data_IF_595096494403
#
_entry.id   IF_595096494403
#
_cell.length_a   1.000
_cell.length_b   1.000
_cell.length_c   1.000
_cell.angle_alpha   90.00
_cell.angle_beta   90.00
_cell.angle_gamma   90.00
#
_symmetry.space_group_name_H-M   'P 1'
#
loop_
_entity.id
_entity.type
_entity.pdbx_description
1 polymer ?
#
# COMPACT_ATOMS: atom_id res chain seq x y z
N UNK A 1 -0.11 -21.11 2.92
CA UNK A 1 0.82 -20.02 3.07
C UNK A 1 0.51 -19.19 1.70
N UNK A 2 0.40 -17.89 1.89
CA UNK A 2 -0.15 -17.13 0.84
C UNK A 2 0.97 -16.19 0.50
N UNK A 3 1.69 -16.12 -0.64
CA UNK A 3 2.63 -16.05 -1.74
C UNK A 3 2.26 -14.92 -1.95
N UNK A 4 3.19 -13.59 -1.52
CA UNK A 4 2.50 -12.08 -1.75
C UNK A 4 4.19 -11.87 -2.93
N UNK A 5 3.71 -11.01 -4.04
CA UNK A 5 4.51 -10.21 -4.59
C UNK A 5 4.67 -8.76 -4.25
N UNK A 6 5.88 -8.32 -4.01
CA UNK A 6 6.03 -6.88 -3.59
C UNK A 6 6.56 -5.95 -5.04
N UNK A 7 5.25 -5.10 -5.32
CA UNK A 7 5.95 -4.13 -6.77
C UNK A 7 6.19 -2.56 -5.89
N UNK A 8 7.78 -1.97 -5.65
CA UNK A 8 7.81 -1.06 -5.36
C UNK A 8 8.26 -1.26 -4.24
N UNK A 9 9.91 -1.09 -3.51
CA UNK A 9 10.93 -1.51 -2.58
C UNK A 9 10.81 0.29 -1.75
N UNK A 10 10.30 0.58 -1.46
CA UNK A 10 9.87 1.82 -1.10
C UNK A 10 9.99 2.48 0.52
N UNK A 11 9.75 3.47 0.55
CA UNK A 11 9.37 3.02 2.49
C UNK A 11 7.89 2.14 2.69
N UNK A 12 7.26 2.62 2.19
CA UNK A 12 5.69 1.18 2.72
C UNK A 12 5.98 0.01 1.94
N UNK A 13 6.69 -0.16 0.72
CA UNK A 13 6.87 -1.40 0.51
C UNK A 13 7.81 -2.08 1.89
N UNK A 14 8.33 -1.36 2.45
CA UNK A 14 9.39 -1.98 3.36
C UNK A 14 8.73 -2.08 4.66
N UNK A 15 7.74 -1.40 5.09
CA UNK A 15 6.87 -1.04 6.28
C UNK A 15 6.11 -2.46 6.23
N UNK A 16 5.25 -2.87 4.83
CA UNK A 16 4.93 -4.00 4.06
C UNK A 16 5.43 -5.24 4.62
N UNK A 17 7.14 -5.43 4.38
CA UNK A 17 7.94 -6.51 4.03
C UNK A 17 7.88 -7.05 5.81
N UNK A 18 8.12 -6.07 6.26
CA UNK A 18 8.24 -6.17 8.19
C UNK A 18 6.83 -6.86 8.49
N UNK A 19 5.89 -6.19 8.23
CA UNK A 19 4.48 -6.95 8.87
C UNK A 19 4.40 -8.45 8.43
N UNK A 20 4.96 -8.57 6.97
CA UNK A 20 4.84 -9.87 6.65
C UNK A 20 5.72 -10.88 6.90
N UNK A 21 7.09 -9.92 7.54
CA UNK A 21 7.79 -11.21 7.98
C UNK A 21 7.19 -11.53 9.75
N UNK A 22 6.50 -11.03 9.86
CA UNK A 22 5.91 -11.10 11.74
C UNK A 22 4.81 -12.42 11.27
N UNK A 23 4.77 -12.67 10.15
CA UNK A 23 3.60 -14.09 10.42
C UNK A 23 3.69 -15.22 9.70
N UNK A 24 3.28 -16.23 10.02
CA UNK A 24 3.34 -17.76 9.67
C UNK A 24 2.48 -18.21 8.23
N UNK A 25 1.33 -17.25 7.76
CA UNK A 25 1.04 -17.73 7.16
C UNK A 25 0.77 -17.05 6.01
N UNK A 26 1.52 -15.97 5.86
CA UNK A 26 2.29 -15.33 4.09
C UNK A 26 3.82 -15.22 4.47
N UNK A 27 3.98 -15.65 3.16
CA UNK A 27 5.63 -15.40 2.84
C UNK A 27 6.13 -14.23 1.50
N UNK A 28 6.35 -13.08 1.71
CA UNK A 28 7.22 -12.47 0.42
C UNK A 28 7.92 -13.76 -0.14
N UNK A 29 7.65 -13.80 -1.95
CA UNK A 29 8.58 -14.27 -2.62
C UNK A 29 9.34 -14.04 -3.71
N UNK A 30 8.52 -12.90 -4.08
CA UNK A 30 9.21 -11.77 -5.05
C UNK A 30 9.16 -11.23 -4.99
N UNK A 31 10.33 -9.91 -5.72
CA UNK A 31 10.40 -8.30 -5.27
C UNK A 31 10.23 -7.92 -6.26
N UNK A 32 9.92 -6.34 -6.94
CA UNK A 32 9.93 -6.10 -7.81
C UNK A 32 10.72 -4.44 -7.55
N UNK A 33 11.14 -4.17 -8.53
CA UNK A 33 12.25 -2.97 -8.17
C UNK A 33 13.04 -2.27 -9.40
N UNK A 34 13.31 -1.34 -9.89
CA UNK A 34 13.89 -0.85 -10.99
C UNK A 34 15.48 -0.65 -10.34
N UNK A 35 16.13 -0.48 -8.91
CA UNK A 35 17.21 -0.58 -8.37
C UNK A 35 17.16 -1.87 -7.98
N UNK A 36 18.81 -2.18 -8.75
CA UNK A 36 19.37 -3.43 -8.16
C UNK A 36 20.09 -3.52 -7.23
N UNK A 37 20.08 -2.66 -6.39
CA UNK A 37 20.91 -2.81 -5.12
C UNK A 37 19.59 -3.29 -3.80
N UNK A 38 18.22 -2.97 -4.11
CA UNK A 38 17.58 -3.44 -3.48
C UNK A 38 16.89 -4.46 -4.09
N UNK A 39 17.28 -4.87 -4.80
CA UNK A 39 16.78 -6.48 -5.77
C UNK A 39 18.02 -7.52 -4.67
N UNK A 40 19.33 -6.91 -4.40
CA UNK A 40 20.48 -7.53 -3.52
C UNK A 40 20.32 -7.47 -2.44
N UNK A 41 19.29 -7.33 -2.24
CA UNK A 41 18.95 -6.77 -0.31
C UNK A 41 19.26 -5.20 0.43
N UNK A 42 20.01 -4.70 -0.81
CA UNK A 42 20.83 -3.72 0.32
C UNK A 42 19.22 -2.33 0.44
N UNK A 43 18.42 -2.36 1.19
CA UNK A 43 17.43 -1.42 1.74
C UNK A 43 17.97 -0.80 2.77
N UNK A 44 19.41 -0.13 2.85
CA UNK A 44 19.47 0.56 3.62
C UNK A 44 19.44 2.05 3.66
N UNK A 45 19.48 2.52 2.44
CA UNK A 45 18.32 3.73 1.80
C UNK A 45 17.40 4.02 2.32
N UNK A 46 16.32 3.61 2.88
CA UNK A 46 15.33 3.85 3.27
C UNK A 46 14.88 4.40 4.44
N UNK A 47 13.96 5.58 3.98
CA UNK A 47 13.78 6.68 5.11
C UNK A 47 12.17 6.28 5.11
N UNK A 48 11.47 6.72 6.68
CA UNK A 48 10.47 7.27 6.86
C UNK A 48 9.82 8.19 7.43
N UNK A 49 8.70 8.07 8.06
CA UNK A 49 8.06 9.24 9.11
C UNK A 49 7.91 8.09 10.03
N UNK A 50 8.03 6.78 10.37
CA UNK A 50 7.56 5.97 11.17
C UNK A 50 8.45 4.94 10.99
N UNK A 51 8.36 3.37 11.99
CA UNK A 51 9.09 2.46 12.39
C UNK A 51 10.67 2.85 12.06
N UNK A 52 11.57 1.32 11.78
CA UNK A 52 12.67 1.10 11.60
C UNK A 52 13.48 1.42 10.35
N UNK A 53 14.30 2.26 10.35
CA UNK A 53 15.25 2.76 9.03
C UNK A 53 15.08 1.12 7.92
N UNK A 54 15.64 1.51 7.14
CA UNK A 54 15.67 -0.11 6.57
C UNK A 54 17.20 -0.63 6.63
N UNK A 55 17.28 -2.03 6.58
CA UNK A 55 18.38 -2.67 6.89
C UNK A 55 18.99 -3.36 5.23
N UNK A 56 19.59 -4.41 5.63
CA UNK A 56 20.27 -5.50 5.07
C UNK A 56 19.39 -6.86 5.16
N UNK A 57 18.40 -7.17 4.15
CA UNK A 57 17.51 -7.90 3.44
C UNK A 57 18.07 -8.73 3.32
N UNK A 58 18.16 -10.66 3.69
CA UNK A 58 18.23 -11.87 2.98
C UNK A 58 17.21 -12.05 1.79
N UNK A 59 17.57 -11.52 0.21
CA UNK A 59 16.62 -11.37 -0.59
C UNK A 59 16.93 -13.12 -1.44
N UNK A 60 17.84 -13.99 -0.95
CA UNK A 60 18.26 -14.76 -2.17
C UNK A 60 17.00 -15.89 -2.20
N UNK A 61 16.16 -16.32 -1.29
CA UNK A 61 15.26 -17.11 -1.42
C UNK A 61 13.75 -16.12 -2.65
N UNK A 62 13.89 -15.24 -2.61
CA UNK A 62 12.88 -14.01 -3.62
C UNK A 62 13.28 -14.35 -5.00
N UNK A 63 12.29 -14.59 -5.99
CA UNK A 63 12.15 -14.11 -7.24
C UNK A 63 12.57 -12.53 -7.32
N UNK A 64 13.14 -12.37 -8.21
CA UNK A 64 13.88 -10.56 -8.74
C UNK A 64 13.27 -10.00 -9.50
N UNK A 65 12.34 -9.15 -10.02
CA UNK A 65 12.08 -8.53 -11.16
C UNK A 65 12.57 -7.11 -11.34
N UNK A 66 12.29 -6.52 -12.50
CA UNK A 66 13.27 -5.07 -12.61
C UNK A 66 11.34 -4.47 -13.39
N UNK A 67 10.95 -5.28 -14.15
CA UNK A 67 9.68 -4.75 -14.51
C UNK A 67 8.36 -6.03 -14.36
N UNK A 68 7.07 -5.12 -13.92
CA UNK A 68 6.12 -5.46 -13.37
C UNK A 68 5.24 -6.46 -13.79
N UNK A 69 5.52 -6.30 -15.13
CA UNK A 69 4.70 -7.29 -16.08
C UNK A 69 5.79 -8.69 -15.83
N UNK A 70 7.07 -8.97 -15.55
CA UNK A 70 7.61 -10.01 -15.16
C UNK A 70 7.14 -10.57 -13.83
N UNK A 71 6.87 -9.55 -12.84
CA UNK A 71 6.52 -9.89 -11.38
C UNK A 71 4.83 -10.58 -12.05
N UNK A 72 4.20 -10.00 -12.44
CA UNK A 72 2.54 -10.53 -12.93
C UNK A 72 2.89 -11.52 -13.70
N UNK A 73 3.50 -12.11 -14.24
CA UNK A 73 3.14 -13.38 -15.02
C UNK A 73 3.64 -14.66 -14.26
N UNK A 74 4.58 -14.45 -12.78
CA UNK A 74 4.72 -15.35 -11.84
C UNK A 74 3.67 -16.17 -11.01
N UNK A 75 3.61 -17.52 -11.85
CA UNK A 75 2.37 -18.47 -11.36
C UNK A 75 1.86 -18.81 -9.92
N UNK A 76 3.41 -18.65 -9.09
CA UNK A 76 3.42 -18.92 -8.03
C UNK A 76 2.67 -17.79 -6.82
N UNK A 77 2.80 -16.92 -7.33
CA UNK A 77 2.11 -15.50 -6.62
C UNK A 77 0.42 -15.48 -6.45
N UNK A 78 0.19 -15.43 -4.73
CA UNK A 78 -1.36 -15.23 -5.13
C UNK A 78 -1.90 -14.09 -4.79
N UNK A 79 -1.15 -12.87 -4.41
CA UNK A 79 -1.63 -11.57 -4.08
C UNK A 79 -0.22 -10.26 -4.82
N UNK A 80 -0.35 -9.56 -5.34
CA UNK A 80 0.55 -8.34 -5.52
C UNK A 80 0.29 -7.05 -4.42
N UNK A 81 1.35 -7.28 -3.84
CA UNK A 81 1.44 -5.96 -2.91
C UNK A 81 2.26 -4.76 -3.65
N UNK A 82 0.86 -3.94 -4.74
CA UNK A 82 1.08 -2.19 -5.06
C UNK A 82 1.64 -0.76 -4.34
N UNK A 83 3.22 -0.87 -3.87
CA UNK A 83 3.79 -0.17 -2.93
C UNK A 83 4.26 1.18 -3.82
N UNK A 84 4.14 1.49 -5.18
CA UNK A 84 4.68 1.79 -6.53
C UNK A 84 3.93 3.54 -5.62
N UNK A 85 4.31 4.35 -6.72
CA UNK A 85 3.85 5.90 -6.90
C UNK A 85 2.09 6.19 -7.53
N UNK A 86 1.65 6.88 -6.59
CA UNK A 86 -0.48 6.21 -6.82
C UNK A 86 -0.06 6.64 -8.61
N UNK A 87 0.04 7.36 -9.25
CA UNK A 87 -0.11 7.76 -10.53
C UNK A 87 0.40 6.05 -11.36
N UNK A 88 0.73 5.40 -10.99
CA UNK A 88 0.53 3.81 -11.37
C UNK A 88 0.06 3.00 -10.86
N UNK A 89 -0.27 3.13 -9.76
CA UNK A 89 -1.48 2.32 -9.26
C UNK A 89 -2.69 1.26 -9.89
N UNK A 90 -3.46 2.46 -10.89
CA UNK A 90 -4.67 2.02 -11.88
C UNK A 90 -4.17 1.00 -12.46
N UNK A 91 -3.20 1.00 -13.26
CA UNK A 91 -2.37 0.78 -14.60
C UNK A 91 -1.77 -0.71 -13.62
N UNK A 92 -1.41 -1.09 -12.81
CA UNK A 92 -0.86 -2.22 -11.93
C UNK A 92 -1.36 -2.95 -11.59
N UNK A 93 -2.51 -1.84 -10.76
CA UNK A 93 -3.38 -3.22 -10.07
C UNK A 93 -4.75 -3.97 -11.01
N UNK A 94 -4.89 -3.15 -12.65
CA UNK A 94 -6.12 -3.75 -13.48
C UNK A 94 -5.20 -5.11 -14.09
N UNK A 95 -3.17 -4.58 -14.25
CA UNK A 95 -2.97 -5.54 -15.13
C UNK A 95 -2.61 -7.05 -13.26
N UNK A 96 -2.75 -6.48 -12.73
CA UNK A 96 -2.80 -7.57 -11.47
C UNK A 96 -4.25 -8.56 -11.35
N UNK A 97 -4.95 -8.00 -11.39
CA UNK A 97 -6.58 -8.25 -11.86
C UNK A 97 -6.40 -9.25 -12.66
N UNK A 98 -5.70 -8.96 -13.71
CA UNK A 98 -6.04 -9.72 -15.01
C UNK A 98 -5.50 -11.19 -15.40
N UNK A 99 -4.17 -11.17 -14.16
CA UNK A 99 -3.12 -11.88 -14.46
C UNK A 99 -4.19 -12.89 -13.23
N UNK A 100 -5.19 -12.51 -12.79
CA UNK A 100 -5.94 -13.51 -11.61
C UNK A 100 -4.98 -13.44 -10.24
N UNK A 101 -4.63 -12.33 -9.83
CA UNK A 101 -4.04 -12.18 -8.79
C UNK A 101 -4.71 -11.39 -7.73
N UNK A 102 -4.95 -11.45 -6.35
CA UNK A 102 -5.11 -10.54 -5.36
C UNK A 102 -4.43 -9.66 -5.62
N UNK A 103 -4.84 -8.12 -4.78
CA UNK A 103 -4.26 -6.96 -4.98
C UNK A 103 -4.29 -6.54 -3.71
N UNK A 104 -3.33 -5.74 -3.62
CA UNK A 104 -3.18 -5.17 -1.71
C UNK A 104 -2.44 -3.83 -2.10
N UNK A 105 -3.11 -2.75 -2.71
CA UNK A 105 -2.65 -1.22 -2.78
C UNK A 105 -2.55 -0.66 -1.69
N UNK A 106 -1.30 0.30 -1.80
CA UNK A 106 -1.01 1.38 -1.31
C UNK A 106 -1.91 2.27 -1.29
N UNK A 107 -2.71 3.41 -0.48
CA UNK A 107 -3.26 4.56 -0.64
C UNK A 107 -2.70 5.60 -1.38
N UNK A 108 -3.19 7.13 -2.35
CA UNK A 108 -4.57 6.32 -2.64
C UNK A 108 -4.78 5.47 -3.78
N UNK A 109 -5.78 4.83 -3.95
CA UNK A 109 -6.17 3.44 -4.29
C UNK A 109 -5.60 3.99 -6.43
N UNK A 110 -6.56 5.18 -6.49
CA UNK A 110 -6.42 6.12 -7.91
C UNK A 110 -6.28 7.36 -7.36
N UNK A 111 -6.41 8.29 -8.76
CA UNK A 111 -6.03 9.66 -8.44
C UNK A 111 -7.80 10.53 -8.62
N UNK A 112 -7.98 9.35 -9.21
CA UNK A 112 -10.10 9.85 -9.52
C UNK A 112 -11.07 8.89 -9.04
N UNK A 113 -11.95 9.10 -8.94
CA UNK A 113 -13.03 8.31 -8.78
C UNK A 113 -13.63 6.96 -9.58
N UNK A 114 -13.46 7.83 -11.28
CA UNK A 114 -13.63 6.87 -12.12
C UNK A 114 -12.68 6.06 -12.30
N UNK A 115 -11.54 6.08 -11.96
CA UNK A 115 -10.38 5.34 -12.48
C UNK A 115 -10.67 3.55 -10.96
N UNK A 116 -11.06 4.42 -9.53
CA UNK A 116 -11.60 3.60 -8.30
C UNK A 116 -12.32 2.39 -8.72
N UNK A 117 -13.69 3.51 -9.34
CA UNK A 117 -14.75 2.72 -9.72
C UNK A 117 -14.26 1.34 -10.84
N UNK A 118 -12.93 1.61 -11.61
CA UNK A 118 -12.89 0.91 -13.08
C UNK A 118 -12.24 -0.70 -12.19
N UNK A 119 -11.39 -0.19 -11.04
CA UNK A 119 -11.00 -1.47 -10.35
C UNK A 119 -11.61 -1.91 -9.70
N UNK A 120 -12.27 -1.85 -8.91
CA UNK A 120 -14.04 -1.72 -7.83
C UNK A 120 -14.56 -3.01 -8.87
N UNK A 121 -14.52 -2.67 -9.73
CA UNK A 121 -15.52 -3.54 -10.48
C UNK A 121 -14.80 -4.39 -11.56
N UNK A 122 -13.34 -4.13 -11.98
CA UNK A 122 -12.78 -5.40 -12.38
C UNK A 122 -12.54 -6.29 -11.48
N UNK A 123 -12.03 -6.29 -9.88
CA UNK A 123 -12.25 -6.81 -8.42
C UNK A 123 -12.92 -8.07 -8.90
N UNK A 124 -14.33 -7.45 -8.46
CA UNK A 124 -15.87 -7.84 -8.59
C UNK A 124 -15.78 -9.05 -9.88
N UNK A 125 -15.84 -8.43 -10.73
CA UNK A 125 -16.05 -9.16 -11.99
C UNK A 125 -14.81 -10.13 -11.64
N UNK A 126 -13.95 -10.58 -11.84
CA UNK A 126 -12.54 -11.18 -11.65
C UNK A 126 -13.11 -12.32 -10.38
N UNK A 127 -13.67 -11.75 -9.55
CA UNK A 127 -14.03 -12.40 -8.44
C UNK A 127 -12.66 -12.51 -7.20
N UNK A 128 -11.86 -12.01 -7.67
CA UNK A 128 -10.88 -11.43 -6.49
C UNK A 128 -10.66 -10.48 -5.98
N UNK A 129 -9.82 -10.09 -4.59
CA UNK A 129 -9.71 -9.21 -3.41
C UNK A 129 -9.19 -8.14 -4.12
N UNK A 130 -9.58 -6.94 -3.66
CA UNK A 130 -8.91 -5.65 -3.86
C UNK A 130 -8.81 -4.70 -2.68
N UNK A 131 -7.56 -4.83 -1.55
CA UNK A 131 -7.73 -3.87 -0.58
C UNK A 131 -6.62 -3.06 -0.79
N UNK A 132 -7.18 -1.71 -0.09
CA UNK A 132 -6.55 -0.65 0.01
C UNK A 132 -5.63 -0.35 1.70
N UNK A 133 -4.70 0.18 1.27
CA UNK A 133 -3.99 0.85 2.53
C UNK A 133 -4.55 1.30 3.34
N UNK A 134 -5.83 1.53 3.77
CA UNK A 134 -6.16 2.61 4.63
C UNK A 134 -6.11 2.23 6.48
N UNK A 135 -5.03 2.63 6.73
CA UNK A 135 -4.34 2.49 8.24
C UNK A 135 -5.06 3.04 9.54
N UNK A 136 -5.58 4.50 9.37
CA UNK A 136 -6.52 5.10 10.35
C UNK A 136 -7.55 4.57 11.43
N UNK A 137 -8.39 3.37 10.96
CA UNK A 137 -9.69 2.58 11.60
C UNK A 137 -8.91 1.69 12.43
N UNK A 138 -7.81 1.00 12.20
CA UNK A 138 -6.66 -0.07 12.75
C UNK A 138 -6.00 0.80 13.82
N UNK A 139 -5.70 1.76 13.83
CA UNK A 139 -4.97 2.62 15.12
C UNK A 139 -5.85 2.55 16.03
N UNK A 140 -5.59 2.35 17.63
CA UNK A 140 -6.41 2.35 18.77
C UNK A 140 -7.29 3.62 19.12
N UNK A 141 -6.69 4.43 18.56
CA UNK A 141 -7.13 5.74 18.76
C UNK A 141 -8.26 6.33 18.17
N UNK A 142 -8.29 5.82 16.58
CA UNK A 142 -9.72 6.05 16.06
C UNK A 142 -10.52 4.21 15.93
N UNK A 143 -9.80 3.59 16.13
CA UNK A 143 -10.65 2.23 16.98
C UNK A 143 -10.93 2.58 18.36
N UNK A 144 -11.02 2.60 18.98
CA UNK A 144 -11.67 3.93 20.27
C UNK A 144 -13.03 4.63 20.34
N UNK A 145 -12.46 5.75 19.13
CA UNK A 145 -13.22 6.82 18.52
C UNK A 145 -15.06 5.81 17.69
N UNK A 146 -14.42 5.21 16.82
CA UNK A 146 -15.43 4.30 16.30
C UNK A 146 -16.53 3.42 17.08
N UNK A 147 -15.67 2.62 18.21
CA UNK A 147 -16.27 2.00 18.69
C UNK A 147 -17.31 2.63 19.82
N UNK A 148 -16.77 4.09 19.82
CA UNK A 148 -17.54 4.64 21.16
C UNK A 148 -18.78 5.18 20.11
N UNK A 149 -18.74 5.09 19.06
CA UNK A 149 -19.79 6.29 18.38
C UNK A 149 -20.87 5.31 17.94
N UNK A 150 -20.83 3.80 17.78
CA UNK A 150 -21.27 2.71 17.27
C UNK A 150 -22.23 2.41 18.70
N UNK A 151 -21.27 2.23 19.84
CA UNK A 151 -21.66 1.73 21.17
C UNK A 151 -23.19 3.31 21.97
N UNK A 152 -22.98 3.93 21.33
CA UNK A 152 -23.46 5.04 21.95
C UNK A 152 -22.94 6.10 23.58
N UNK A 153 -21.78 5.35 23.62
CA UNK A 153 -20.81 5.42 25.01
C UNK A 153 -21.04 6.80 25.56
N UNK A 154 -21.19 7.61 24.68
CA UNK A 154 -21.07 9.62 24.86
C UNK A 154 -22.57 10.07 24.41
N UNK A 155 -23.65 9.08 23.67
CA UNK A 155 -24.76 10.31 23.38
C UNK A 155 -24.39 9.77 21.64
N UNK A 156 -25.06 10.81 21.18
CA UNK A 156 -25.95 10.89 19.69
C UNK A 156 -24.22 11.99 19.12
N UNK A 157 -23.30 11.41 18.27
CA UNK A 157 -22.14 12.01 17.59
C UNK A 157 -22.85 13.27 17.03
N UNK A 158 -22.56 14.80 17.47
CA UNK A 158 -23.32 15.82 17.18
C UNK A 158 -22.13 16.56 16.05
N UNK A 159 -21.14 16.32 15.87
CA UNK A 159 -19.79 16.83 15.08
C UNK A 159 -18.57 16.60 15.44
N UNK A 160 -17.90 17.12 14.76
CA UNK A 160 -16.58 16.58 15.23
C UNK A 160 -15.13 17.78 14.30
N UNK A 161 -14.28 17.78 15.02
CA UNK A 161 -13.31 18.68 14.46
C UNK A 161 -11.77 17.35 14.64
N UNK A 162 -11.25 17.57 12.95
CA UNK A 162 -10.04 16.81 13.04
C UNK A 162 -9.09 17.64 12.46
N UNK A 163 -8.00 17.46 13.34
CA UNK A 163 -6.72 18.09 12.61
C UNK A 163 -5.26 16.83 12.47
N UNK A 164 -4.74 16.65 11.54
CA UNK A 164 -3.68 15.69 11.49
C UNK A 164 -2.59 16.69 10.84
N UNK A 165 -1.50 16.81 11.73
CA UNK A 165 -0.28 17.81 11.41
C UNK A 165 0.55 16.45 11.19
N UNK A 166 1.74 16.53 9.94
CA UNK A 166 2.94 15.77 9.81
C UNK A 166 3.67 16.54 9.50
N UNK A 167 5.27 16.32 9.98
CA UNK A 167 5.92 16.80 9.03
C UNK A 167 6.65 17.13 7.78
N UNK A 168 6.78 17.94 6.87
CA UNK A 168 7.65 17.97 5.61
C UNK A 168 7.88 16.46 5.18
N UNK A 169 7.66 15.82 4.58
CA UNK A 169 8.32 14.89 3.38
C UNK A 169 9.31 14.81 2.83
N UNK A 170 10.27 15.86 3.02
CA UNK A 170 11.52 15.80 2.49
C UNK A 170 12.76 14.81 1.36
N UNK A 171 11.86 13.72 2.07
CA UNK A 171 12.26 12.21 1.68
C UNK A 171 11.63 11.58 0.37
N UNK A 172 10.37 12.35 0.18
CA UNK A 172 9.59 12.06 -0.91
C UNK A 172 9.44 13.17 -1.82
N UNK A 173 10.17 12.79 -2.80
CA UNK A 173 10.59 13.85 -4.02
C UNK A 173 9.63 14.63 -4.66
N UNK A 174 8.24 13.47 -4.91
CA UNK A 174 7.24 14.00 -6.15
C UNK A 174 6.32 14.09 -4.76
N UNK A 175 6.42 14.10 -3.85
CA UNK A 175 4.82 14.52 -2.83
C UNK A 175 4.34 16.00 -3.21
N UNK A 176 4.65 16.79 -4.19
CA UNK A 176 4.29 17.90 -4.46
C UNK A 176 3.81 18.17 -5.84
N UNK A 177 4.21 16.89 -5.95
CA UNK A 177 3.67 16.72 -7.77
C UNK A 177 2.51 16.09 -7.54
N UNK A 178 1.10 17.18 -8.38
CA UNK A 178 -0.37 16.69 -8.76
C UNK A 178 -0.11 15.65 -9.64
N UNK A 179 0.52 15.58 -10.64
CA UNK A 179 0.13 14.68 -11.83
C UNK A 179 0.77 13.20 -10.98
N UNK A 180 1.66 13.16 -9.70
CA UNK A 180 1.83 11.44 -9.60
C UNK A 180 1.02 11.34 -8.75
N UNK A 181 1.14 12.39 -7.31
CA UNK A 181 0.57 11.88 -6.30
C UNK A 181 -0.73 12.50 -6.14
N UNK A 182 -1.65 13.25 -6.75
CA UNK A 182 -2.71 14.33 -6.33
C UNK A 182 -2.84 14.96 -5.51
N UNK A 183 -1.28 15.40 -5.06
CA UNK A 183 -1.08 16.25 -3.82
C UNK A 183 -1.40 16.17 -2.61
N UNK A 184 -1.20 17.13 -2.02
CA UNK A 184 -1.36 16.92 -0.55
C UNK A 184 -2.85 16.78 0.07
N UNK A 185 -4.25 16.90 -0.91
CA UNK A 185 -5.45 16.81 -0.43
C UNK A 185 -5.48 15.08 -0.72
N UNK A 186 -5.55 14.71 -1.69
CA UNK A 186 -5.63 13.70 -2.19
C UNK A 186 -4.33 12.48 -1.05
N UNK A 187 -3.32 12.74 -1.57
CA UNK A 187 -2.56 11.92 -0.80
C UNK A 187 -2.56 11.96 1.09
N UNK A 188 -2.74 12.60 1.62
CA UNK A 188 -3.07 12.96 3.35
C UNK A 188 -4.98 12.65 3.46
N UNK A 189 -5.31 13.45 2.65
CA UNK A 189 -7.08 13.65 3.47
C UNK A 189 -7.87 12.21 2.75
N UNK A 190 -7.54 11.91 2.13
CA UNK A 190 -8.15 10.09 1.85
C UNK A 190 -7.86 9.30 2.75
N UNK A 191 -7.14 9.41 4.11
CA UNK A 191 -7.14 8.61 5.18
C UNK A 191 -7.95 9.29 5.89
N UNK A 192 -8.18 10.85 6.30
CA UNK A 192 -9.41 11.17 7.18
C UNK A 192 -10.81 11.01 6.69
N UNK A 193 -11.01 11.27 5.23
CA UNK A 193 -11.99 11.10 5.03
C UNK A 193 -12.43 9.47 4.86
N UNK A 194 -12.08 8.41 5.08
CA UNK A 194 -12.35 7.39 5.07
C UNK A 194 -12.57 6.66 6.46
N UNK A 195 -12.44 7.59 7.53
CA UNK A 195 -12.86 7.99 9.13
C UNK A 195 -14.39 7.76 9.08
#
# INVERSE_FOLDING_TARGET
>A
MIKVGIAGIGFMGWMHYLAYRERDDIQVTALCTRNQAKLDGDWTSIQGNFGPPGEQVDTSAMSKYQEVEALLANPELDVIDVCLPPHLHKSVCLAALEAGKHVFCEKPLALNDEDCDALVAAAEGAGLQLLVGHVLPFMPEFEFLYKAVQQGTYGKLLGGRFERVISDPLWLKDFYDMEKVGGPLIDLHVHDAHL
#
